data_IF_348533728276
#
_entry.id   IF_348533728276
#
_cell.length_a   1.000
_cell.length_b   1.000
_cell.length_c   1.000
_cell.angle_alpha   90.00
_cell.angle_beta   90.00
_cell.angle_gamma   90.00
#
_symmetry.space_group_name_H-M   'P 1'
#
loop_
_entity.id
_entity.type
_entity.pdbx_description
1 polymer ?
#
# COMPACT_ATOMS: atom_id res chain seq x y z
N UNK A 1 5.72 -2.82 3.99
CA UNK A 1 4.78 -2.87 2.65
C UNK A 1 3.24 -2.66 2.29
N UNK A 2 2.37 -2.89 3.13
CA UNK A 2 1.30 -3.06 3.00
C UNK A 2 0.50 -1.85 3.05
N UNK A 3 1.51 -0.66 4.14
CA UNK A 3 0.72 0.61 4.05
C UNK A 3 1.66 1.80 2.76
N UNK A 4 1.98 1.55 1.85
CA UNK A 4 2.33 2.79 0.80
C UNK A 4 1.18 2.55 0.17
N UNK A 5 0.55 1.05 -0.87
CA UNK A 5 -0.69 0.80 -0.85
C UNK A 5 -1.97 1.66 -0.34
N UNK A 6 -1.92 0.85 0.82
CA UNK A 6 -3.23 1.81 2.01
C UNK A 6 -3.00 3.31 1.66
N UNK A 7 -1.73 3.95 1.47
CA UNK A 7 -1.93 4.86 1.57
C UNK A 7 -2.50 5.24 0.53
N UNK A 8 -1.67 5.23 -1.02
CA UNK A 8 -2.35 5.37 -2.41
C UNK A 8 -3.81 4.93 -2.43
N UNK A 9 -4.58 4.15 -1.51
CA UNK A 9 -5.78 3.85 -1.52
C UNK A 9 -6.69 4.95 -1.11
N UNK A 10 -6.61 5.20 0.07
CA UNK A 10 -6.81 6.85 0.93
C UNK A 10 -6.92 7.89 0.38
N UNK A 11 -5.91 8.02 -0.27
CA UNK A 11 -5.66 9.30 -1.25
C UNK A 11 -6.88 9.37 -2.44
N UNK A 12 -6.74 8.19 -3.01
CA UNK A 12 -7.75 7.58 -4.01
C UNK A 12 -9.00 8.12 -3.51
N UNK A 13 -9.18 7.51 -2.05
CA UNK A 13 -10.74 7.32 -1.93
C UNK A 13 -11.23 8.96 -1.08
N UNK A 14 -10.46 9.46 -0.76
CA UNK A 14 -10.83 10.82 -0.01
C UNK A 14 -11.19 12.17 -1.67
N UNK A 15 -10.82 11.76 -2.49
CA UNK A 15 -11.34 12.54 -4.05
C UNK A 15 -12.32 12.32 -4.68
N UNK A 16 -12.30 10.74 -4.40
CA UNK A 16 -13.77 10.19 -5.26
C UNK A 16 -14.77 10.03 -4.35
N UNK A 17 -16.21 10.50 -4.62
CA UNK A 17 -17.63 10.14 -4.06
C UNK A 17 -18.24 8.95 -4.02
N UNK A 18 -18.20 7.71 -3.17
CA UNK A 18 -18.27 6.57 -2.70
C UNK A 18 -19.50 5.71 -3.59
N UNK A 19 -19.63 6.21 -4.71
CA UNK A 19 -20.73 6.13 -5.82
C UNK A 19 -19.99 5.66 -6.66
N UNK A 20 -18.55 6.30 -7.33
CA UNK A 20 -18.06 5.91 -8.38
C UNK A 20 -16.67 5.28 -8.47
N UNK A 21 -16.48 4.62 -7.26
CA UNK A 21 -15.06 4.10 -7.16
C UNK A 21 -14.98 2.49 -7.42
N UNK A 22 -13.97 2.57 -8.32
CA UNK A 22 -13.44 1.27 -9.31
C UNK A 22 -12.18 1.22 -8.80
N UNK A 23 -11.54 -0.59 -8.90
CA UNK A 23 -10.39 -1.07 -8.10
C UNK A 23 -9.24 -1.02 -9.70
N UNK A 24 -10.15 -0.69 -10.80
CA UNK A 24 -9.14 -0.83 -12.19
C UNK A 24 -9.10 0.74 -12.59
N UNK A 25 -9.13 1.62 -11.61
CA UNK A 25 -8.42 2.82 -11.73
C UNK A 25 -7.22 3.37 -10.81
N UNK A 26 -6.68 2.22 -10.26
CA UNK A 26 -5.91 2.02 -9.03
C UNK A 26 -3.93 1.98 -9.95
N UNK A 27 -3.30 3.00 -9.89
CA UNK A 27 -1.85 3.13 -10.43
C UNK A 27 -1.15 2.21 -9.74
N UNK A 28 0.03 1.32 -10.72
CA UNK A 28 0.83 0.04 -10.43
C UNK A 28 1.38 1.49 -9.70
N UNK A 29 1.51 0.78 -8.00
CA UNK A 29 2.74 1.02 -6.85
C UNK A 29 3.67 0.53 -6.97
N UNK A 30 5.29 1.52 -7.34
CA UNK A 30 6.58 0.63 -7.76
C UNK A 30 7.25 1.19 -6.40
N UNK A 31 7.92 -0.04 -5.63
CA UNK A 31 8.56 0.19 -4.80
C UNK A 31 9.89 0.16 -5.70
N UNK A 32 10.79 1.38 -5.21
CA UNK A 32 12.32 1.02 -5.47
C UNK A 32 13.05 0.98 -4.09
N UNK A 33 13.85 -0.16 -4.56
CA UNK A 33 15.00 -0.48 -3.53
C UNK A 33 16.40 -0.07 -3.61
N UNK A 34 16.84 0.82 -3.12
CA UNK A 34 18.30 1.13 -3.18
C UNK A 34 19.07 -0.04 -2.52
N UNK A 35 20.46 -0.58 -3.24
CA UNK A 35 21.49 -1.51 -2.35
C UNK A 35 22.87 -0.53 -2.62
N UNK A 36 23.42 0.14 -1.26
CA UNK A 36 24.79 0.66 -1.45
C UNK A 36 25.68 -0.66 -1.63
N UNK A 37 25.30 -1.58 -1.17
CA UNK A 37 26.37 -2.88 -1.45
C UNK A 37 25.17 -4.13 -1.55
N UNK A 38 25.29 -4.83 -2.64
CA UNK A 38 24.58 -5.99 -3.36
C UNK A 38 25.08 -7.15 -2.87
N UNK A 39 23.82 -8.21 -2.83
CA UNK A 39 24.06 -9.39 -2.86
C UNK A 39 25.55 -10.18 -4.01
N UNK A 40 25.32 -11.48 -3.23
CA UNK A 40 25.99 -12.17 -4.49
C UNK A 40 25.18 -12.74 -5.87
N UNK A 41 24.21 -12.50 -5.72
CA UNK A 41 22.78 -12.87 -6.61
C UNK A 41 22.90 -11.98 -7.64
N UNK A 42 23.66 -10.31 -7.18
CA UNK A 42 23.59 -9.20 -8.05
C UNK A 42 24.81 -9.37 -9.05
N UNK A 43 25.65 -9.94 -8.03
CA UNK A 43 27.13 -9.97 -9.09
C UNK A 43 27.11 -10.64 -10.20
N UNK A 44 26.17 -12.10 -10.42
CA UNK A 44 25.85 -12.78 -11.44
C UNK A 44 25.35 -11.76 -12.88
N UNK A 45 24.69 -10.30 -12.59
CA UNK A 45 24.47 -9.70 -13.93
C UNK A 45 25.16 -8.52 -13.51
N UNK A 46 26.90 -8.41 -13.76
CA UNK A 46 27.41 -7.21 -13.80
C UNK A 46 27.49 -6.11 -14.60
N UNK A 47 26.53 -6.22 -15.96
CA UNK A 47 26.70 -5.46 -16.21
C UNK A 47 24.37 -4.51 -16.26
N UNK A 48 24.51 -5.36 -15.27
CA UNK A 48 22.52 -4.71 -15.20
C UNK A 48 22.50 -4.05 -13.55
N UNK A 49 21.96 -3.15 -13.50
CA UNK A 49 22.01 -2.36 -12.36
C UNK A 49 20.18 -1.79 -12.22
N UNK A 50 19.71 -2.56 -12.94
CA UNK A 50 17.81 -2.49 -12.46
C UNK A 50 17.42 -3.83 -12.88
N UNK A 51 16.49 -4.51 -11.68
CA UNK A 51 15.97 -5.60 -11.72
C UNK A 51 14.13 -5.39 -11.26
N UNK A 52 13.42 -5.56 -12.37
CA UNK A 52 12.46 -5.34 -12.50
C UNK A 52 11.78 -6.54 -12.01
N UNK A 53 11.23 -6.78 -10.66
CA UNK A 53 10.27 -8.11 -10.40
C UNK A 53 9.01 -7.55 -10.58
N UNK A 54 8.43 -8.53 -11.12
CA UNK A 54 6.95 -8.65 -11.44
C UNK A 54 6.25 -9.84 -10.70
N UNK A 55 5.43 -9.99 -10.37
CA UNK A 55 4.77 -11.27 -9.31
C UNK A 55 4.08 -11.80 -10.27
N UNK A 56 4.13 -13.68 -10.13
CA UNK A 56 4.09 -14.93 -10.88
C UNK A 56 3.37 -15.79 -9.95
N UNK A 57 2.40 -16.15 -9.92
CA UNK A 57 1.93 -17.48 -8.98
C UNK A 57 3.05 -18.62 -9.25
N UNK A 58 3.51 -19.65 -8.45
CA UNK A 58 3.76 -21.03 -8.44
C UNK A 58 2.87 -21.90 -9.84
N UNK A 59 1.75 -21.82 -9.91
CA UNK A 59 0.79 -21.73 -11.45
C UNK A 59 1.03 -21.43 -12.47
N UNK A 60 2.23 -20.24 -12.45
CA UNK A 60 1.65 -19.50 -13.41
C UNK A 60 1.18 -18.18 -13.98
N UNK A 61 0.11 -18.29 -12.53
CA UNK A 61 -1.15 -17.38 -13.02
C UNK A 61 -0.18 -15.62 -12.88
N UNK A 62 -0.83 -14.39 -13.90
CA UNK A 62 -0.21 -13.29 -13.97
C UNK A 62 -1.54 -12.98 -13.33
N UNK A 63 -1.54 -12.73 -11.84
CA UNK A 63 -2.30 -11.20 -11.35
C UNK A 63 -1.69 -9.94 -11.08
N UNK A 64 -2.14 -8.81 -11.83
CA UNK A 64 -1.67 -7.76 -11.24
C UNK A 64 -1.85 -7.40 -10.18
N UNK A 65 -1.16 -7.50 -8.95
CA UNK A 65 -1.24 -6.94 -7.67
C UNK A 65 -1.04 -5.55 -7.68
N UNK A 66 -0.85 -4.62 -8.57
CA UNK A 66 -0.59 -3.50 -8.47
C UNK A 66 0.79 -2.78 -7.63
N UNK A 67 1.68 -4.09 -7.15
CA UNK A 67 3.29 -3.76 -6.77
C UNK A 67 4.07 -4.55 -7.91
N UNK A 68 4.68 -3.47 -8.20
CA UNK A 68 5.83 -3.92 -8.78
C UNK A 68 7.47 -3.13 -7.79
N UNK A 69 8.65 -4.14 -8.14
CA UNK A 69 9.82 -4.10 -7.39
C UNK A 69 10.69 -3.69 -8.19
N UNK A 70 11.34 -2.80 -7.98
CA UNK A 70 12.97 -2.42 -8.73
C UNK A 70 14.19 -2.06 -7.83
N UNK A 71 14.69 -3.50 -7.61
CA UNK A 71 15.87 -3.17 -6.99
C UNK A 71 16.93 -3.01 -7.92
N UNK A 72 17.61 -1.93 -7.35
CA UNK A 72 19.23 -1.18 -8.03
C UNK A 72 20.62 -1.40 -6.83
N UNK A 73 21.07 -2.32 -7.40
CA UNK A 73 22.43 -2.35 -6.56
C UNK A 73 23.26 -1.21 -7.31
N UNK A 74 23.16 -0.09 -6.73
CA UNK A 74 24.55 1.28 -6.54
C UNK A 74 25.78 0.86 -6.60
N UNK A 75 26.46 -0.03 -5.86
CA UNK A 75 27.85 -1.05 -6.02
C UNK A 75 28.07 -1.12 -7.40
N UNK A 76 26.84 -1.95 -8.09
CA UNK A 76 27.45 -3.10 -9.69
C UNK A 76 27.52 -1.25 -10.75
N UNK A 77 26.27 -0.57 -10.21
CA UNK A 77 25.81 1.16 -10.73
C UNK A 77 27.31 1.61 -11.09
N UNK A 78 28.43 1.94 -9.99
CA UNK A 78 29.40 2.50 -9.65
C UNK A 78 30.83 1.83 -10.83
N UNK A 79 30.26 0.44 -10.22
CA UNK A 79 31.64 -0.05 -11.41
C UNK A 79 31.57 0.25 -12.94
N UNK A 80 30.57 -0.24 -12.80
CA UNK A 80 29.73 0.12 -14.77
C UNK A 80 30.24 2.04 -15.27
N UNK A 81 30.18 2.55 -13.98
CA UNK A 81 29.95 4.06 -14.77
C UNK A 81 31.28 4.94 -14.24
N UNK A 82 32.11 4.10 -13.59
CA UNK A 82 33.25 4.88 -13.07
C UNK A 82 33.98 5.47 -14.59
N UNK A 83 33.69 4.69 -15.60
CA UNK A 83 34.25 5.43 -17.00
C UNK A 83 33.47 6.16 -18.11
N UNK A 84 32.00 5.83 -17.09
CA UNK A 84 31.36 6.91 -18.50
C UNK A 84 30.61 8.03 -17.66
N UNK A 85 30.98 9.15 -18.20
CA UNK A 85 29.86 10.03 -17.53
C UNK A 85 28.78 9.80 -17.71
N UNK A 86 28.16 10.94 -17.00
CA UNK A 86 26.87 11.12 -16.83
C UNK A 86 25.96 11.37 -18.02
N UNK A 87 25.56 10.18 -18.96
CA UNK A 87 25.10 10.25 -20.58
C UNK A 87 23.22 10.76 -19.96
N UNK A 88 22.67 10.11 -19.66
CA UNK A 88 21.60 9.72 -19.26
C UNK A 88 20.94 10.83 -17.94
N UNK A 89 19.65 11.03 -17.93
CA UNK A 89 18.75 11.44 -16.46
C UNK A 89 18.91 10.67 -15.54
N UNK A 90 18.57 9.23 -16.15
CA UNK A 90 18.46 8.17 -14.80
C UNK A 90 19.94 7.91 -13.88
N UNK A 91 20.90 7.51 -15.23
CA UNK A 91 22.56 7.90 -14.59
C UNK A 91 22.42 9.32 -13.83
N UNK A 92 22.50 10.40 -13.84
CA UNK A 92 21.99 11.39 -13.05
C UNK A 92 21.81 11.30 -11.95
N UNK A 93 20.18 10.38 -11.67
CA UNK A 93 20.12 10.14 -10.39
C UNK A 93 20.52 9.25 -9.80
N UNK A 94 21.25 8.12 -10.48
CA UNK A 94 21.64 7.18 -9.74
C UNK A 94 23.13 7.74 -8.95
N UNK A 95 23.73 8.79 -9.92
CA UNK A 95 24.70 9.04 -9.38
C UNK A 95 24.55 9.72 -8.22
N UNK A 96 23.02 11.26 -8.43
CA UNK A 96 23.06 12.10 -6.57
C UNK A 96 23.39 11.05 -5.50
N UNK A 97 22.69 9.69 -5.74
CA UNK A 97 22.23 8.88 -4.76
C UNK A 97 23.29 7.73 -4.40
N UNK A 98 23.56 7.89 -4.90
CA UNK A 98 25.33 7.34 -4.23
C UNK A 98 26.86 7.88 -4.80
N UNK A 99 27.26 8.81 -5.41
CA UNK A 99 28.04 9.72 -5.37
C UNK A 99 28.25 10.64 -4.55
N UNK A 100 29.36 10.69 -3.20
CA UNK A 100 29.37 12.31 -2.47
C UNK A 100 30.96 12.84 -3.65
N UNK A 101 31.38 12.43 -4.16
CA UNK A 101 32.46 12.97 -5.05
C UNK A 101 32.38 14.33 -5.76
N UNK A 102 32.89 15.47 -5.00
CA UNK A 102 32.78 16.58 -5.13
C UNK A 102 33.09 16.96 -7.24
N UNK A 103 33.53 15.63 -7.91
CA UNK A 103 33.86 15.87 -8.98
C UNK A 103 32.75 15.65 -9.87
N UNK A 104 32.11 14.43 -9.43
CA UNK A 104 30.74 13.83 -9.98
C UNK A 104 29.30 14.47 -9.61
N UNK A 105 29.24 15.50 -8.40
CA UNK A 105 28.32 16.34 -8.21
C UNK A 105 28.70 17.62 -9.17
N UNK A 106 29.99 18.26 -8.88
CA UNK A 106 30.39 19.33 -10.27
C UNK A 106 29.73 18.86 -11.26
N UNK A 107 30.27 17.46 -12.01
CA UNK A 107 29.68 17.18 -13.34
C UNK A 107 28.40 17.01 -13.62
N UNK A 108 27.79 16.38 -12.62
CA UNK A 108 26.09 16.46 -12.59
C UNK A 108 25.36 18.14 -12.40
N UNK A 109 25.72 18.77 -11.16
CA UNK A 109 25.68 19.88 -11.77
C UNK A 109 25.29 21.17 -12.74
N UNK A 110 26.75 20.70 -13.43
CA UNK A 110 26.85 21.39 -14.86
C UNK A 110 25.92 20.94 -15.81
N UNK A 111 25.84 19.66 -15.99
CA UNK A 111 24.81 18.65 -16.44
C UNK A 111 23.43 18.95 -16.64
N UNK A 112 23.24 19.17 -15.15
CA UNK A 112 21.80 18.82 -14.77
C UNK A 112 21.77 19.91 -13.67
N UNK A 113 21.00 21.42 -13.86
CA UNK A 113 21.54 22.06 -12.97
C UNK A 113 20.02 22.17 -11.89
N UNK A 114 19.01 21.72 -11.64
CA UNK A 114 18.03 21.41 -10.77
C UNK A 114 18.47 20.40 -10.16
N UNK A 115 19.37 19.89 -9.90
CA UNK A 115 20.02 18.79 -8.74
C UNK A 115 21.04 19.55 -7.87
N UNK A 116 21.04 21.12 -8.37
CA UNK A 116 22.01 22.15 -7.02
C UNK A 116 21.29 22.00 -6.14
N UNK A 117 19.96 22.91 -6.04
CA UNK A 117 18.77 23.17 -4.98
C UNK A 117 18.58 21.78 -4.10
N UNK A 118 18.89 20.37 -4.23
CA UNK A 118 18.54 19.13 -4.22
C UNK A 118 19.89 19.10 -2.96
N UNK A 119 20.98 18.94 -3.56
CA UNK A 119 22.31 19.26 -2.87
C UNK A 119 22.40 20.00 -1.95
N UNK A 120 22.53 21.32 -1.96
CA UNK A 120 22.27 22.03 -0.81
C UNK A 120 21.38 22.05 0.40
N UNK A 121 20.19 21.53 -0.17
CA UNK A 121 18.89 20.65 1.25
C UNK A 121 19.60 19.83 1.45
N UNK A 122 20.23 18.47 0.84
CA UNK A 122 20.91 17.66 1.61
C UNK A 122 21.94 18.17 2.62
N UNK A 123 22.90 19.03 2.41
CA UNK A 123 23.97 19.62 2.72
C UNK A 123 23.33 20.20 4.04
N UNK A 124 22.34 21.09 4.15
CA UNK A 124 22.02 21.76 5.06
C UNK A 124 21.04 20.55 6.00
N UNK A 125 20.39 19.52 5.41
CA UNK A 125 20.14 18.20 6.40
C UNK A 125 21.27 17.70 7.17
N UNK A 126 22.25 17.42 6.76
CA UNK A 126 23.53 16.64 6.75
C UNK A 126 24.53 17.41 8.17
N UNK A 127 24.20 19.16 7.78
CA UNK A 127 24.32 19.97 9.38
C UNK A 127 23.82 19.94 10.36
N UNK A 128 22.38 19.42 10.16
CA UNK A 128 21.54 19.22 10.87
C UNK A 128 21.20 18.34 11.91
N UNK A 129 21.54 17.05 11.40
CA UNK A 129 21.63 15.88 11.79
C UNK A 129 20.50 15.26 13.01
N UNK A 130 21.33 15.95 13.83
CA UNK A 130 20.68 15.86 15.56
C UNK A 130 19.01 16.29 15.66
N UNK A 131 18.87 17.47 15.23
CA UNK A 131 17.11 17.85 14.97
C UNK A 131 16.39 17.42 13.96
N UNK A 132 17.22 16.55 12.33
CA UNK A 132 16.59 16.15 11.78
C UNK A 132 16.19 14.52 12.28
N UNK A 133 17.41 13.71 13.34
CA UNK A 133 17.07 12.29 13.26
C UNK A 133 15.72 12.39 14.57
N UNK A 134 15.86 13.84 15.39
CA UNK A 134 14.38 13.69 16.14
C UNK A 134 13.06 13.65 15.46
N UNK A 135 13.35 14.97 14.55
CA UNK A 135 11.80 15.22 13.71
C UNK A 135 11.31 13.32 13.15
N UNK A 136 12.69 12.59 12.49
CA UNK A 136 12.05 11.99 11.79
C UNK A 136 11.33 10.78 12.62
N UNK A 137 11.95 10.91 13.69
CA UNK A 137 11.55 9.61 14.78
C UNK A 137 10.20 9.79 15.15
N UNK A 138 9.91 11.21 15.55
CA UNK A 138 8.71 11.88 16.47
C UNK A 138 7.57 11.44 15.27
N UNK A 139 8.21 11.65 14.08
CA UNK A 139 7.02 11.60 12.57
C UNK A 139 7.01 10.13 12.58
N UNK A 140 7.55 9.41 12.26
CA UNK A 140 6.73 7.86 12.69
C UNK A 140 6.15 7.53 13.61
N UNK A 141 6.75 7.76 14.63
CA UNK A 141 5.94 7.19 16.06
C UNK A 141 4.44 7.96 16.19
N UNK A 142 4.33 9.21 15.76
CA UNK A 142 3.06 9.60 15.96
C UNK A 142 2.59 9.43 14.66
N UNK A 143 2.89 8.78 13.36
CA UNK A 143 2.07 8.14 12.05
C UNK A 143 1.53 6.77 12.44
N UNK A 144 2.64 6.19 13.38
CA UNK A 144 2.03 4.78 13.94
C UNK A 144 1.25 5.02 14.85
N UNK A 145 1.50 5.50 15.85
CA UNK A 145 0.52 6.22 16.80
C UNK A 145 -1.39 6.34 16.46
N UNK A 146 -1.12 6.83 15.49
CA UNK A 146 -1.98 7.60 14.82
C UNK A 146 -3.03 6.71 14.04
N UNK A 147 -2.56 6.06 13.25
CA UNK A 147 -2.79 4.93 12.38
C UNK A 147 -3.28 3.45 13.12
N UNK A 148 -2.79 3.15 14.52
CA UNK A 148 -3.42 2.09 15.59
C UNK A 148 -4.82 3.02 16.18
N UNK A 149 -4.45 4.13 16.58
CA UNK A 149 -6.16 4.53 16.74
C UNK A 149 -7.02 4.94 15.80
N UNK A 150 -6.79 4.67 14.84
CA UNK A 150 -7.33 5.05 13.56
C UNK A 150 -8.33 3.51 12.83
N UNK A 151 -7.18 2.62 12.77
CA UNK A 151 -7.96 1.50 12.58
C UNK A 151 -8.61 0.71 13.70
N UNK A 152 -8.34 1.10 14.94
CA UNK A 152 -9.34 0.89 15.94
C UNK A 152 -10.40 1.31 15.85
N UNK A 153 -10.97 2.52 15.46
CA UNK A 153 -11.79 3.01 15.24
C UNK A 153 -12.81 3.01 14.11
N UNK A 154 -11.96 2.81 13.18
CA UNK A 154 -12.94 1.90 12.26
C UNK A 154 -13.46 0.50 12.58
N UNK A 155 -12.74 0.00 13.25
CA UNK A 155 -13.04 -1.69 13.87
C UNK A 155 -14.08 -1.67 14.90
N UNK A 156 -14.19 -0.59 15.44
CA UNK A 156 -15.13 -0.33 16.46
C UNK A 156 -16.42 0.02 15.93
N UNK A 157 -16.36 1.13 15.04
CA UNK A 157 -17.48 1.24 13.80
C UNK A 157 -18.31 0.32 12.94
N UNK A 158 -17.43 -0.46 12.22
CA UNK A 158 -17.73 -1.87 12.00
C UNK A 158 -18.94 -2.56 12.75
N UNK A 159 -17.56 -3.23 14.11
CA UNK A 159 -18.21 -4.13 15.48
C UNK A 159 -19.63 -3.39 15.23
N UNK A 160 -20.13 -1.96 15.57
CA UNK A 160 -21.01 -1.15 16.02
C UNK A 160 -22.31 -1.79 15.14
N UNK A 161 -22.22 -1.42 14.14
CA UNK A 161 -22.57 -2.01 13.00
C UNK A 161 -23.04 -3.28 12.68
N UNK A 162 -22.22 -4.24 12.68
CA UNK A 162 -22.46 -5.99 12.70
C UNK A 162 -23.48 -6.17 14.13
N UNK A 163 -23.20 -5.22 15.01
CA UNK A 163 -24.10 -5.58 16.47
C UNK A 163 -25.78 -5.20 15.85
N UNK A 164 -25.61 -4.25 15.40
CA UNK A 164 -26.86 -3.11 15.14
C UNK A 164 -27.71 -4.38 14.09
N UNK A 165 -27.02 -4.86 12.95
CA UNK A 165 -27.62 -5.32 11.85
C UNK A 165 -27.91 -7.03 12.38
N UNK A 166 -26.79 -7.47 13.27
CA UNK A 166 -27.25 -8.88 14.14
C UNK A 166 -29.03 -8.57 14.97
N UNK A 167 -28.94 -7.28 15.83
CA UNK A 167 -30.34 -7.38 16.91
C UNK A 167 -31.39 -7.11 15.94
N UNK A 168 -31.38 -6.28 15.04
CA UNK A 168 -32.67 -6.30 13.56
C UNK A 168 -32.66 -7.91 12.69
N UNK A 169 -31.39 -8.72 12.92
CA UNK A 169 -32.12 -9.62 12.32
C UNK A 169 -32.48 -11.08 13.44
N UNK A 170 -32.23 -10.57 14.49
CA UNK A 170 -32.97 -10.93 15.67
C UNK A 170 -34.39 -10.92 16.07
N UNK A 171 -34.97 -10.06 16.07
CA UNK A 171 -35.88 -9.42 15.81
C UNK A 171 -36.75 -10.26 14.88
N UNK A 172 -36.03 -9.68 13.62
CA UNK A 172 -37.32 -10.12 12.61
C UNK A 172 -37.41 -11.98 12.69
N UNK A 173 -36.32 -12.46 13.34
CA UNK A 173 -36.58 -14.23 13.34
C UNK A 173 -37.59 -14.22 14.60
N UNK A 174 -37.46 -13.97 15.76
CA UNK A 174 -38.44 -13.67 16.58
C UNK A 174 -40.19 -13.43 15.89
N UNK A 175 -40.17 -12.54 15.23
CA UNK A 175 -41.44 -12.04 15.09
C UNK A 175 -41.83 -13.07 13.77
N UNK A 176 -40.89 -13.45 12.65
CA UNK A 176 -41.32 -14.71 11.81
C UNK A 176 -41.51 -16.03 12.97
N UNK A 177 -40.94 -16.47 14.11
CA UNK A 177 -41.05 -17.57 14.76
C UNK A 177 -42.36 -17.35 15.27
N UNK A 178 -43.16 -16.15 16.25
CA UNK A 178 -44.17 -16.04 16.23
C UNK A 178 -45.57 -16.40 15.45
N UNK A 179 -45.62 -15.76 14.50
CA UNK A 179 -46.41 -15.73 13.03
C UNK A 179 -46.31 -16.85 12.54
N UNK A 180 -45.29 -17.90 12.66
CA UNK A 180 -45.84 -18.88 12.16
C UNK A 180 -45.94 -19.95 13.49
N UNK A 181 -45.97 -19.65 14.70
CA UNK A 181 -46.74 -20.80 16.12
C UNK A 181 -48.10 -20.37 15.32
N UNK A 182 -48.32 -19.00 15.37
CA UNK A 182 -49.63 -18.74 14.78
C UNK A 182 -50.73 -19.56 13.62
N UNK A 183 -49.62 -18.99 12.81
CA UNK A 183 -50.09 -20.01 11.47
C UNK A 183 -50.14 -21.12 11.29
N UNK A 184 -49.64 -22.46 12.46
CA UNK A 184 -49.92 -24.13 13.03
C UNK A 184 -50.67 -23.71 13.65
N UNK A 185 -51.10 -23.00 14.55
CA UNK A 185 -52.40 -23.08 15.76
C UNK A 185 -53.46 -23.20 14.47
N UNK A 186 -53.51 -21.99 13.88
CA UNK A 186 -54.95 -21.87 12.62
C UNK A 186 -54.86 -23.14 12.08
N UNK A 187 -53.72 -23.56 11.18
CA UNK A 187 -53.80 -24.64 10.65
C UNK A 187 -54.47 -25.74 11.37
N UNK A 188 -54.02 -26.00 12.18
CA UNK A 188 -54.30 -27.19 13.32
C UNK A 188 -55.84 -27.19 13.42
N UNK A 189 -56.49 -26.11 13.78
CA UNK A 189 -57.51 -25.56 14.08
C UNK A 189 -58.55 -25.86 12.93
N UNK A 190 -58.41 -25.39 11.46
CA UNK A 190 -58.76 -25.95 10.30
C UNK A 190 -59.09 -27.48 9.88
N UNK A 191 -58.08 -28.05 10.18
CA UNK A 191 -57.47 -29.46 9.81
C UNK A 191 -58.67 -30.01 11.16
N UNK A 192 -58.56 -29.32 12.11
CA UNK A 192 -59.78 -30.45 12.94
C UNK A 192 -61.39 -30.27 12.26
N UNK A 193 -61.93 -28.91 12.05
CA UNK A 193 -62.82 -28.39 11.45
C UNK A 193 -63.24 -29.45 9.94
N UNK A 194 -62.38 -29.42 9.41
CA UNK A 194 -62.07 -30.54 8.34
C UNK A 194 -62.52 -31.94 8.31
N UNK A 195 -61.93 -32.75 9.67
CA UNK A 195 -62.01 -33.81 9.76
C UNK A 195 -63.66 -34.05 10.61
N UNK A 196 -64.03 -32.86 11.32
CA UNK A 196 -65.58 -32.82 11.69
C UNK A 196 -66.41 -32.55 10.30
N UNK A 197 -66.08 -32.32 9.55
CA UNK A 197 -67.10 -32.30 8.26
C UNK A 197 -67.01 -33.58 7.43
N UNK A 198 -66.27 -34.25 7.37
CA UNK A 198 -65.64 -35.43 7.02
C UNK A 198 -66.48 -36.63 7.38
N UNK A 199 -67.34 -36.17 8.56
CA UNK A 199 -67.80 -37.48 9.53
C UNK A 199 -69.50 -37.78 9.32
#
# INVERSE_FOLDING_TARGET
>A
MADLLLREYRQVRNKITKRTFSYRRISNVYTIVLFEKSTSEFHEFPNKYIHKFRQMSDTGLKINLLQEYVFVPLDIFKENHQNRGIEERLSGWLTFLSSDKPEDIIALIKKYPDFKGMYEQIYEICQNIEQVMGMFSKELYELDRNTVRYMIDELQEENKRYKEENRHCKEQNEHFREENKRLNVALQEALEKLKEQKK
#
